data_IF_299192272705
#
_entry.id   IF_299192272705
#
_cell.length_a   1.000
_cell.length_b   1.000
_cell.length_c   1.000
_cell.angle_alpha   90.00
_cell.angle_beta   90.00
_cell.angle_gamma   90.00
#
_symmetry.space_group_name_H-M   'P 1'
#
loop_
_entity.id
_entity.type
_entity.pdbx_description
1 polymer ?
#
# COMPACT_ATOMS: atom_id res chain seq x y z
N UNK A 1 3.89 -9.86 23.92
CA UNK A 1 3.22 -9.25 23.08
C UNK A 1 3.96 -9.44 21.53
N UNK A 2 3.56 -10.21 20.53
CA UNK A 2 4.07 -10.45 19.40
C UNK A 2 4.29 -8.73 18.75
N UNK A 3 5.12 -7.86 18.55
CA UNK A 3 5.02 -6.93 17.30
C UNK A 3 4.13 -7.27 16.15
N UNK A 4 3.19 -6.82 16.12
CA UNK A 4 2.72 -6.84 14.62
C UNK A 4 3.14 -5.82 13.98
N UNK A 5 3.03 -6.22 12.35
CA UNK A 5 3.55 -4.69 11.79
C UNK A 5 2.34 -3.84 11.20
N UNK A 6 2.55 -2.80 11.62
CA UNK A 6 1.64 -1.41 11.18
C UNK A 6 0.36 -1.71 10.39
N UNK A 7 0.85 -2.33 9.11
CA UNK A 7 0.08 -2.80 7.76
C UNK A 7 -0.66 -4.34 8.27
N UNK A 8 -0.22 -5.26 9.14
CA UNK A 8 -1.08 -6.22 9.56
C UNK A 8 -2.27 -5.82 10.42
N UNK A 9 -2.16 -4.54 11.41
CA UNK A 9 -2.93 -4.32 11.85
C UNK A 9 -4.12 -3.26 11.58
N UNK A 10 -3.71 -2.70 10.38
CA UNK A 10 -4.99 -2.02 9.73
C UNK A 10 -5.35 -3.30 8.59
N UNK A 11 -4.97 -3.92 7.90
CA UNK A 11 -5.59 -4.84 7.19
C UNK A 11 -6.49 -5.57 8.66
N UNK A 12 -6.52 -5.94 9.63
CA UNK A 12 -7.26 -6.94 10.55
C UNK A 12 -8.08 -5.74 10.76
N UNK A 13 -8.47 -4.50 11.13
CA UNK A 13 -9.32 -3.32 11.46
C UNK A 13 -10.33 -3.38 10.34
N UNK A 14 -9.41 -3.41 8.97
CA UNK A 14 -10.39 -3.21 8.07
C UNK A 14 -11.17 -4.49 7.78
N UNK A 15 -10.72 -6.04 7.99
CA UNK A 15 -11.68 -7.00 7.83
C UNK A 15 -12.56 -7.18 8.97
N UNK A 16 -12.34 -6.47 10.02
CA UNK A 16 -13.61 -6.29 11.33
C UNK A 16 -14.28 -5.44 11.03
N UNK A 17 -14.03 -4.00 10.84
CA UNK A 17 -14.67 -2.96 10.94
C UNK A 17 -15.84 -2.81 9.09
N UNK A 18 -15.15 -3.08 8.25
CA UNK A 18 -15.23 -2.83 6.62
C UNK A 18 -14.88 -4.72 5.70
N UNK A 19 -15.79 -5.68 6.53
CA UNK A 19 -16.03 -7.14 5.93
C UNK A 19 -16.49 -7.78 4.77
N UNK A 20 -16.79 -6.21 4.16
CA UNK A 20 -17.05 -6.28 2.28
C UNK A 20 -16.52 -5.12 1.81
N UNK A 21 -15.29 -4.99 1.09
CA UNK A 21 -14.42 -3.66 0.93
C UNK A 21 -13.98 -4.26 -0.78
N UNK A 22 -13.85 -2.76 -0.84
CA UNK A 22 -12.32 -2.78 -2.26
C UNK A 22 -11.39 -2.18 -1.69
N UNK A 23 -10.07 -1.89 -1.24
CA UNK A 23 -9.40 -1.03 -1.20
C UNK A 23 -8.02 -1.17 -2.22
N UNK A 24 -8.14 0.81 -2.35
CA UNK A 24 -6.69 0.64 -3.32
C UNK A 24 -5.94 2.16 -2.45
N UNK A 25 -4.66 0.86 -2.07
CA UNK A 25 -3.58 1.41 -1.38
C UNK A 25 -2.49 1.82 -2.97
N UNK A 26 -1.74 3.00 -2.70
CA UNK A 26 -0.53 3.79 -3.53
C UNK A 26 0.63 3.60 -2.21
N UNK A 27 1.52 3.29 -2.87
CA UNK A 27 2.88 3.86 -2.08
C UNK A 27 4.54 3.42 -2.91
N UNK A 28 5.75 3.89 -2.42
CA UNK A 28 6.48 3.50 -2.97
C UNK A 28 6.95 1.97 -2.61
N UNK A 29 7.24 1.54 -3.97
CA UNK A 29 7.89 0.15 -3.73
C UNK A 29 9.44 0.08 -3.81
N UNK A 30 9.93 0.97 -4.17
CA UNK A 30 11.57 1.27 -3.91
C UNK A 30 12.00 2.83 -3.83
N UNK A 31 12.71 2.60 -2.95
CA UNK A 31 13.53 4.24 -2.98
C UNK A 31 14.77 3.89 -3.84
N UNK A 32 14.77 5.01 -4.31
CA UNK A 32 16.66 5.17 -5.31
C UNK A 32 16.87 6.31 -3.92
N UNK A 33 18.46 5.17 -4.01
CA UNK A 33 19.75 6.52 -3.38
C UNK A 33 19.50 5.70 -2.12
N UNK A 34 19.38 5.34 -1.76
CA UNK A 34 19.35 4.66 0.13
C UNK A 34 20.31 4.47 0.00
N UNK A 35 21.44 4.92 1.48
CA UNK A 35 22.22 5.16 1.66
C UNK A 35 22.56 3.91 2.99
N UNK A 36 21.71 3.43 3.63
CA UNK A 36 21.69 2.22 4.69
C UNK A 36 21.42 0.85 4.02
N UNK A 37 22.39 0.19 4.23
CA UNK A 37 22.79 -1.60 3.45
C UNK A 37 21.12 -1.85 4.14
N UNK A 38 20.68 -2.74 2.99
CA UNK A 38 19.57 -4.23 3.48
C UNK A 38 18.40 -3.98 2.44
N UNK A 39 17.56 -5.11 2.38
CA UNK A 39 16.43 -5.30 1.33
C UNK A 39 15.55 -4.31 2.21
N UNK A 40 15.13 -3.86 1.68
CA UNK A 40 14.18 -3.04 1.87
C UNK A 40 14.53 -2.09 2.89
N UNK A 41 15.70 -1.18 2.85
CA UNK A 41 16.09 -0.43 3.67
C UNK A 41 15.93 0.70 3.69
N UNK A 42 15.30 1.64 5.00
CA UNK A 42 14.97 2.68 4.71
C UNK A 42 15.32 3.94 4.42
N UNK A 43 15.02 5.23 3.69
CA UNK A 43 15.39 6.32 3.32
C UNK A 43 15.41 7.12 4.54
N UNK A 44 16.47 7.89 4.98
CA UNK A 44 16.62 9.00 5.78
C UNK A 44 16.71 10.09 5.62
N UNK A 45 15.74 10.89 5.68
CA UNK A 45 15.77 12.74 5.23
C UNK A 45 15.39 13.38 5.52
N UNK A 46 16.15 14.48 5.75
CA UNK A 46 15.29 15.88 6.42
C UNK A 46 15.46 16.71 5.70
N UNK A 47 14.76 18.10 5.40
CA UNK A 47 14.38 18.88 4.24
C UNK A 47 14.80 20.50 4.90
N UNK A 48 16.15 20.76 4.82
CA UNK A 48 16.73 21.58 5.21
C UNK A 48 16.54 23.14 4.44
N UNK A 49 15.53 24.36 4.24
CA UNK A 49 15.48 24.71 3.26
C UNK A 49 15.38 24.99 2.10
N UNK A 50 14.08 23.74 1.80
CA UNK A 50 13.67 23.01 0.50
C UNK A 50 14.92 21.98 -0.05
N UNK A 51 16.09 22.19 0.65
CA UNK A 51 17.07 21.00 -0.35
C UNK A 51 16.89 19.67 0.75
N UNK A 52 16.86 18.33 0.15
CA UNK A 52 16.62 17.13 0.73
C UNK A 52 18.44 16.62 1.36
N UNK A 53 17.96 16.65 2.58
CA UNK A 53 19.56 15.76 2.78
C UNK A 53 19.78 14.47 3.42
N UNK A 54 19.96 13.60 2.44
CA UNK A 54 19.81 12.13 3.28
C UNK A 54 21.13 11.51 3.89
N UNK A 55 20.71 10.27 5.05
CA UNK A 55 21.65 10.26 6.28
C UNK A 55 21.92 8.80 5.51
N UNK A 56 23.41 8.19 6.01
CA UNK A 56 23.47 6.96 6.11
C UNK A 56 23.15 6.25 7.43
N UNK A 57 22.31 6.76 8.13
CA UNK A 57 21.95 5.92 9.35
C UNK A 57 21.12 6.60 10.07
N UNK A 58 20.04 5.50 10.49
CA UNK A 58 18.60 6.52 11.41
C UNK A 58 19.13 6.33 12.20
N UNK A 59 20.41 6.46 13.03
CA UNK A 59 20.83 7.09 14.77
C UNK A 59 21.51 8.82 14.20
N UNK A 60 20.11 9.51 14.12
CA UNK A 60 20.34 10.12 13.86
C UNK A 60 19.23 11.42 15.40
N UNK A 61 19.40 12.65 15.81
CA UNK A 61 18.42 12.92 16.96
C UNK A 61 16.90 12.57 16.69
N UNK A 62 16.51 12.21 17.79
CA UNK A 62 14.89 11.93 17.64
C UNK A 62 13.94 13.06 16.76
N UNK A 63 13.46 12.76 16.28
CA UNK A 63 12.60 13.91 15.13
C UNK A 63 13.16 14.50 13.92
N UNK A 64 14.82 14.57 13.85
CA UNK A 64 15.96 15.53 12.87
C UNK A 64 15.65 14.86 11.67
N UNK A 65 14.93 13.92 11.40
CA UNK A 65 14.71 13.53 9.82
C UNK A 65 13.56 12.42 9.87
N UNK A 66 12.50 12.70 8.51
CA UNK A 66 11.94 11.30 8.38
C UNK A 66 12.06 9.87 8.16
N UNK A 67 11.79 9.02 8.17
CA UNK A 67 12.07 7.73 7.84
C UNK A 67 11.09 6.68 6.86
N UNK A 68 11.55 6.89 5.68
CA UNK A 68 10.88 6.06 5.08
C UNK A 68 11.20 4.90 4.51
N UNK A 69 10.14 3.62 4.58
CA UNK A 69 10.58 2.31 4.22
C UNK A 69 10.18 1.98 3.03
N UNK A 70 10.15 0.97 1.62
CA UNK A 70 9.62 0.69 0.41
C UNK A 70 8.35 -0.07 0.83
N UNK A 71 7.96 0.08 0.40
CA UNK A 71 6.37 -1.26 0.85
C UNK A 71 6.75 -2.31 -0.59
N UNK A 72 7.15 -3.22 0.19
CA UNK A 72 6.98 -4.85 -0.33
C UNK A 72 5.18 -5.06 -0.45
N UNK A 73 4.46 -4.91 -1.69
CA UNK A 73 3.94 -5.05 -2.12
C UNK A 73 3.24 -6.70 -2.46
N UNK A 74 4.07 -7.41 -3.09
CA UNK A 74 4.09 -9.03 -2.76
C UNK A 74 3.69 -9.89 -1.56
N UNK A 75 4.55 -9.45 -0.51
CA UNK A 75 4.33 -9.31 1.13
C UNK A 75 3.46 -8.49 1.40
N UNK A 76 2.27 -7.38 1.28
CA UNK A 76 1.33 -7.24 1.50
C UNK A 76 0.23 -7.72 0.88
N UNK A 77 0.59 -8.12 -0.57
CA UNK A 77 -0.94 -8.93 -0.98
C UNK A 77 -1.32 -10.02 -0.46
N UNK A 78 -0.08 -10.66 -0.38
CA UNK A 78 -0.26 -12.19 1.05
C UNK A 78 -0.69 -12.06 2.01
N UNK A 79 -0.19 -10.90 2.69
CA UNK A 79 -0.59 -10.20 4.03
C UNK A 79 -2.46 -9.95 4.11
N UNK A 80 -2.80 -9.59 2.75
CA UNK A 80 -3.82 -9.04 2.67
C UNK A 80 -4.80 -10.43 2.65
N UNK A 81 -4.66 -11.54 1.25
CA UNK A 81 -5.14 -12.50 1.12
C UNK A 81 -5.19 -13.54 2.17
N UNK A 82 -4.04 -13.94 3.03
CA UNK A 82 -4.45 -13.98 4.24
C UNK A 82 -5.62 -13.78 5.48
N UNK A 83 -5.13 -13.02 5.98
CA UNK A 83 -6.20 -11.79 6.82
C UNK A 83 -7.41 -12.12 6.12
N UNK A 84 -7.86 -11.58 4.77
CA UNK A 84 -9.18 -11.61 4.68
C UNK A 84 -9.63 -12.95 4.63
N UNK A 85 -9.51 -14.21 4.34
CA UNK A 85 -9.71 -15.48 4.17
C UNK A 85 -10.05 -15.76 5.84
N UNK A 86 -10.22 -15.22 6.72
CA UNK A 86 -10.72 -15.41 7.95
C UNK A 86 -12.26 -15.34 8.15
N UNK A 87 -12.87 -16.71 8.25
CA UNK A 87 -14.01 -16.03 8.67
C UNK A 87 -14.88 -15.66 9.59
N UNK A 88 -15.80 -14.61 9.41
CA UNK A 88 -16.24 -13.87 10.27
C UNK A 88 -17.19 -14.51 11.14
N UNK A 89 -17.78 -15.49 10.93
CA UNK A 89 -19.15 -16.24 11.33
C UNK A 89 -18.86 -17.75 11.10
N UNK A 90 -19.21 -18.59 11.61
CA UNK A 90 -18.82 -20.04 11.29
C UNK A 90 -20.09 -19.91 10.00
N UNK A 91 -19.13 -20.31 8.70
CA UNK A 91 -20.23 -20.55 7.71
C UNK A 91 -19.99 -19.48 6.74
N UNK A 92 -19.40 -18.64 7.12
CA UNK A 92 -19.32 -17.24 6.23
C UNK A 92 -18.55 -17.98 4.88
N UNK A 93 -18.98 -17.49 3.37
CA UNK A 93 -18.15 -17.56 2.78
C UNK A 93 -17.72 -16.57 2.10
N UNK A 94 -16.36 -16.42 2.00
CA UNK A 94 -15.46 -15.36 2.20
C UNK A 94 -14.55 -15.56 0.55
N UNK A 95 -15.05 -14.58 -0.19
CA UNK A 95 -14.02 -14.35 -1.58
C UNK A 95 -13.36 -13.21 -1.23
N UNK A 96 -11.87 -13.42 -1.96
CA UNK A 96 -10.65 -12.20 -1.68
C UNK A 96 -9.78 -12.16 -2.42
N UNK A 97 -9.72 -10.61 -2.98
CA UNK A 97 -8.22 -10.82 -4.04
C UNK A 97 -7.25 -9.62 -3.85
N UNK A 98 -6.45 -9.92 -3.98
CA UNK A 98 -5.59 -8.54 -4.12
C UNK A 98 -4.36 -8.83 -5.41
N UNK A 99 -4.05 -7.45 -6.14
CA UNK A 99 -3.22 -7.57 -7.01
C UNK A 99 -2.61 -6.31 -6.59
N UNK A 100 -1.15 -6.63 -6.95
CA UNK A 100 -0.20 -5.34 -6.88
C UNK A 100 0.29 -4.99 -8.35
N UNK A 101 0.15 -3.55 -8.88
CA UNK A 101 1.02 -3.18 -10.37
C UNK A 101 1.19 -2.13 -10.28
N UNK A 102 2.68 -1.43 -11.64
CA UNK A 102 3.02 -0.44 -11.84
C UNK A 102 1.43 1.07 -11.42
N UNK A 103 1.65 1.87 -10.42
CA UNK A 103 0.67 3.29 -10.79
C UNK A 103 0.77 3.54 -12.32
N UNK A 104 1.37 3.51 -12.87
CA UNK A 104 1.60 4.09 -14.26
C UNK A 104 0.38 3.17 -15.16
N UNK A 105 0.58 1.85 -15.13
CA UNK A 105 0.07 0.86 -15.61
C UNK A 105 -1.66 1.45 -14.66
N UNK A 106 -1.82 1.22 -13.91
CA UNK A 106 -3.24 1.58 -13.06
C UNK A 106 -4.21 3.09 -13.87
N UNK A 107 -2.79 4.33 -13.98
CA UNK A 107 -3.45 5.17 -14.25
C UNK A 107 -3.89 5.25 -15.95
N UNK A 108 -2.86 4.51 -16.81
CA UNK A 108 -3.36 4.38 -18.13
C UNK A 108 -4.84 3.90 -17.95
N UNK A 109 -5.15 2.71 -17.34
CA UNK A 109 -6.36 2.12 -17.43
C UNK A 109 -7.58 2.81 -17.22
N UNK A 110 -7.20 3.99 -16.12
CA UNK A 110 -8.33 4.60 -15.00
C UNK A 110 -8.47 5.69 -15.23
N UNK A 111 -7.38 6.47 -15.50
CA UNK A 111 -7.28 8.07 -15.41
C UNK A 111 -7.52 8.57 -17.03
N UNK A 112 -7.94 9.77 -17.01
CA UNK A 112 -8.51 11.01 -18.12
C UNK A 112 -7.13 10.98 -18.48
N UNK A 113 -6.08 10.80 -19.30
CA UNK A 113 -4.41 10.67 -20.06
C UNK A 113 -4.97 12.41 -20.87
N UNK A 114 -5.87 12.78 -21.50
CA UNK A 114 -6.19 14.23 -22.15
C UNK A 114 -6.13 14.99 -21.53
N UNK A 115 -6.49 15.11 -20.00
CA UNK A 115 -6.77 15.77 -19.16
C UNK A 115 -5.28 16.04 -17.92
N UNK A 116 -4.76 15.08 -18.19
CA UNK A 116 -3.83 15.03 -17.56
C UNK A 116 -2.49 14.73 -18.00
N UNK A 117 -2.28 14.89 -19.61
CA UNK A 117 -1.07 15.49 -19.81
C UNK A 117 -0.84 17.31 -20.42
N UNK A 118 -0.25 17.66 -19.66
CA UNK A 118 0.75 19.19 -19.39
C UNK A 118 0.68 19.45 -20.96
N UNK A 119 0.50 20.53 -21.55
CA UNK A 119 0.78 21.25 -22.87
C UNK A 119 1.94 20.85 -23.95
N UNK A 120 2.99 21.01 -22.61
CA UNK A 120 4.26 19.85 -23.92
C UNK A 120 4.10 18.86 -23.87
N UNK A 121 3.35 17.96 -23.76
CA UNK A 121 2.74 16.58 -23.82
C UNK A 121 3.35 15.52 -23.02
N UNK A 122 4.18 16.12 -21.99
CA UNK A 122 4.44 15.22 -20.52
C UNK A 122 3.57 14.47 -19.61
N UNK A 123 3.11 13.59 -19.34
CA UNK A 123 1.92 13.32 -18.32
C UNK A 123 2.47 13.03 -17.02
N UNK A 124 2.48 13.60 -16.15
CA UNK A 124 3.31 13.50 -14.72
C UNK A 124 2.46 12.27 -14.03
N UNK A 125 1.36 11.84 -14.44
CA UNK A 125 0.42 10.77 -13.67
C UNK A 125 1.52 9.02 -14.03
N UNK A 126 1.60 9.46 -15.15
CA UNK A 126 2.27 7.93 -16.05
C UNK A 126 3.93 7.87 -15.96
N UNK A 127 4.30 9.47 -16.20
CA UNK A 127 5.85 9.67 -16.38
C UNK A 127 6.65 9.68 -14.89
N UNK A 128 6.28 10.45 -14.08
CA UNK A 128 6.79 10.58 -12.62
C UNK A 128 6.78 9.27 -11.54
N UNK A 129 7.63 9.34 -10.57
CA UNK A 129 7.43 8.37 -9.59
C UNK A 129 7.44 7.38 -10.00
N UNK A 130 8.07 6.79 -10.87
CA UNK A 130 8.04 5.27 -11.75
C UNK A 130 8.02 3.65 -11.00
N UNK A 131 8.56 4.43 -9.14
CA UNK A 131 8.99 3.25 -7.99
C UNK A 131 7.53 3.76 -7.04
N UNK A 132 6.49 3.91 -7.44
CA UNK A 132 5.40 3.53 -6.94
C UNK A 132 4.41 2.39 -7.60
N UNK A 133 3.96 2.00 -6.83
CA UNK A 133 2.61 0.66 -6.97
C UNK A 133 1.78 0.85 -6.13
N UNK A 134 0.31 0.24 -7.10
CA UNK A 134 -1.14 0.17 -6.52
C UNK A 134 -1.21 -1.40 -5.70
N UNK A 135 -1.58 -1.23 -4.79
CA UNK A 135 -2.36 -2.43 -4.62
C UNK A 135 -4.10 -2.45 -4.96
N UNK A 136 -4.57 -3.12 -5.61
CA UNK A 136 -6.31 -3.15 -5.90
C UNK A 136 -6.79 -4.39 -5.08
N UNK A 137 -7.43 -4.36 -3.91
CA UNK A 137 -7.73 -5.84 -3.14
C UNK A 137 -9.20 -5.34 -2.97
N UNK A 138 -9.71 -6.68 -3.03
CA UNK A 138 -11.16 -6.88 -2.17
C UNK A 138 -11.58 -7.95 -1.56
N UNK A 139 -12.79 -7.69 -1.11
CA UNK A 139 -13.43 -8.77 -0.12
C UNK A 139 -14.49 -9.02 -0.08
N UNK A 140 -15.20 -9.93 -0.86
CA UNK A 140 -16.80 -10.21 -1.14
C UNK A 140 -17.25 -11.32 0.28
N UNK A 141 -18.80 -10.70 0.52
CA UNK A 141 -18.96 -11.46 1.70
C UNK A 141 -20.64 -12.15 1.20
N UNK A 142 -20.40 -13.55 0.69
CA UNK A 142 -22.29 -13.81 0.48
C UNK A 142 -23.04 -13.52 1.48
N UNK A 143 -24.06 -12.42 0.82
CA UNK A 143 -25.01 -12.36 1.91
C UNK A 143 -26.39 -13.39 2.43
N UNK A 144 -25.79 -14.73 1.68
CA UNK A 144 -26.86 -16.32 1.86
C UNK A 144 -26.54 -16.94 3.28
N UNK A 145 -27.60 -15.94 4.07
CA UNK A 145 -27.62 -16.66 5.29
C UNK A 145 -27.76 -16.07 6.88
N UNK A 146 -28.54 -15.41 6.65
CA UNK A 146 -29.36 -14.04 8.26
C UNK A 146 -30.75 -14.09 7.72
N UNK A 147 -31.29 -15.48 7.78
CA UNK A 147 -32.38 -16.12 7.41
C UNK A 147 -33.05 -17.21 7.65
N UNK A 148 -32.57 -17.43 9.11
CA UNK A 148 -32.70 -18.39 9.95
C UNK A 148 -33.05 -18.20 10.95
N UNK A 149 -34.69 -18.06 10.88
CA UNK A 149 -35.54 -18.24 12.50
C UNK A 149 -35.63 -19.28 12.97
N UNK A 150 -34.72 -19.72 14.38
CA UNK A 150 -35.92 -20.56 15.04
C UNK A 150 -35.17 -19.91 16.86
#
# INVERSE_FOLDING_TARGET
RSARTAAFSILRNISEGLPAHTLVLFDFDSLPDVQVPGQNAPLISNTEGAVARDFSTYLVPVGAADIFFPTNFDALASLYAKQMQRPLWKGARVEAEAEARPCSDFFKEFADLDVTTTLSGYNPLIEDFRNTKVLIACREMDRRVAGGEK
#
